data_IF_432128386363
#
_entry.id   IF_432128386363
#
_cell.length_a   1.000
_cell.length_b   1.000
_cell.length_c   1.000
_cell.angle_alpha   90.00
_cell.angle_beta   90.00
_cell.angle_gamma   90.00
#
_symmetry.space_group_name_H-M   'P 1'
#
loop_
_entity.id
_entity.type
_entity.pdbx_description
1 polymer ?
#
# COMPACT_ATOMS: atom_id res chain seq x y z
N UNK A 1 -15.83 14.05 -2.22
CA UNK A 1 -14.65 14.19 -0.65
C UNK A 1 -14.62 12.71 -0.58
N UNK A 2 -13.54 12.70 0.75
CA UNK A 2 -13.31 11.37 0.58
C UNK A 2 -12.84 11.10 1.81
N UNK A 3 -13.09 10.35 2.91
CA UNK A 3 -12.29 10.28 4.64
C UNK A 3 -12.03 9.07 4.95
N UNK A 4 -10.89 8.42 4.98
CA UNK A 4 -10.80 7.44 5.00
C UNK A 4 -8.90 6.87 5.44
N UNK A 5 -8.91 5.51 6.11
CA UNK A 5 -7.57 5.00 6.04
C UNK A 5 -7.25 4.31 4.32
N UNK A 6 -6.16 4.45 3.94
CA UNK A 6 -6.02 3.61 2.55
C UNK A 6 -6.32 1.83 2.94
N UNK A 7 -7.09 1.23 1.70
CA UNK A 7 -7.01 -0.31 1.95
C UNK A 7 -6.26 -0.67 0.50
N UNK A 8 -4.88 -0.93 0.61
CA UNK A 8 -4.13 -1.18 -0.16
C UNK A 8 -3.52 -0.62 -1.49
N UNK A 9 -2.40 -0.31 -2.11
CA UNK A 9 -2.52 0.49 -3.55
C UNK A 9 -3.49 0.35 -4.68
N UNK A 10 -4.80 0.26 -4.34
CA UNK A 10 -5.90 -0.21 -5.55
C UNK A 10 -7.28 0.35 -5.30
N UNK A 11 -7.76 1.02 -6.43
CA UNK A 11 -9.07 1.27 -6.68
C UNK A 11 -8.89 3.11 -6.24
N UNK A 12 -10.35 3.38 -6.42
CA UNK A 12 -10.45 5.28 -7.09
C UNK A 12 -9.66 5.92 -5.79
N UNK A 13 -9.81 5.14 -4.67
CA UNK A 13 -9.02 6.08 -3.74
C UNK A 13 -7.89 6.51 -3.73
N UNK A 14 -6.94 5.40 -3.98
CA UNK A 14 -5.14 5.28 -4.11
C UNK A 14 -5.36 5.64 -5.67
N UNK A 15 -6.07 5.85 -6.50
CA UNK A 15 -5.68 6.34 -7.95
C UNK A 15 -5.86 8.22 -7.60
N UNK A 16 -7.10 8.37 -7.00
CA UNK A 16 -7.27 9.95 -6.79
C UNK A 16 -6.06 10.33 -6.07
N UNK A 17 -5.58 9.14 -4.86
CA UNK A 17 -4.63 10.23 -3.59
C UNK A 17 -2.65 10.28 -4.51
N UNK A 18 -2.61 9.36 -5.43
CA UNK A 18 -1.37 8.90 -6.09
C UNK A 18 -1.35 10.09 -7.43
N UNK A 19 -2.86 10.41 -8.21
CA UNK A 19 -2.62 10.73 -9.60
C UNK A 19 -2.33 12.62 -9.39
N UNK A 20 -1.46 13.02 -10.60
CA UNK A 20 -1.31 14.28 -10.64
C UNK A 20 -2.61 15.42 -11.17
N UNK A 21 -3.74 15.01 -10.69
CA UNK A 21 -5.25 15.45 -10.46
C UNK A 21 -4.84 16.80 -9.67
N UNK A 22 -4.82 18.15 -10.15
CA UNK A 22 -4.75 19.62 -9.29
C UNK A 22 -6.79 19.82 -9.06
N UNK A 23 -7.40 18.77 -9.03
CA UNK A 23 -8.91 19.05 -8.58
C UNK A 23 -8.98 18.61 -7.26
N UNK A 24 -8.12 17.58 -7.02
CA UNK A 24 -8.45 16.95 -5.28
C UNK A 24 -6.86 17.91 -4.79
N UNK A 25 -7.65 18.22 -3.64
CA UNK A 25 -6.84 18.56 -2.27
C UNK A 25 -7.08 17.24 -1.72
N UNK A 26 -5.69 17.05 -1.20
CA UNK A 26 -5.08 15.97 -0.40
C UNK A 26 -4.26 16.49 1.13
N UNK A 27 -5.13 15.80 1.96
CA UNK A 27 -4.76 15.90 3.46
C UNK A 27 -4.25 14.82 3.94
N UNK A 28 -3.12 14.58 4.99
CA UNK A 28 -2.57 13.58 5.56
C UNK A 28 -2.68 13.93 6.44
N UNK A 29 -2.58 13.08 7.79
CA UNK A 29 -2.20 13.08 9.26
C UNK A 29 -2.86 11.82 9.52
N UNK A 30 -1.49 11.35 9.92
CA UNK A 30 -1.05 10.43 10.88
C UNK A 30 -1.42 9.99 11.77
N UNK A 31 -1.89 8.70 13.05
CA UNK A 31 -1.86 8.37 14.13
C UNK A 31 -0.88 9.53 15.15
N UNK A 32 0.29 9.32 15.27
CA UNK A 32 1.29 10.20 15.68
C UNK A 32 1.41 11.62 15.72
N UNK A 33 0.59 12.53 14.55
CA UNK A 33 0.60 14.01 14.25
C UNK A 33 -1.45 14.14 15.04
N UNK A 34 -1.91 13.35 15.97
CA UNK A 34 -3.23 13.31 16.55
C UNK A 34 -2.39 13.39 17.96
N UNK A 35 -2.35 14.65 18.60
CA UNK A 35 -2.02 14.88 20.40
C UNK A 35 -3.15 13.80 20.81
N UNK A 36 -3.98 13.38 20.49
CA UNK A 36 -5.14 12.28 21.87
C UNK A 36 -4.24 10.89 21.88
N UNK A 37 -3.57 10.53 21.14
CA UNK A 37 -3.07 9.42 20.64
C UNK A 37 -1.72 9.08 20.84
N UNK A 38 -1.60 8.49 22.18
CA UNK A 38 -0.22 8.58 23.11
C UNK A 38 0.61 7.46 22.27
N UNK A 39 1.80 7.95 22.98
CA UNK A 39 2.85 6.77 21.99
C UNK A 39 2.91 5.58 22.62
N UNK A 40 2.33 5.34 23.84
CA UNK A 40 2.26 4.24 24.49
C UNK A 40 1.01 3.11 23.70
N UNK A 41 0.16 4.05 23.28
CA UNK A 41 -0.92 3.13 22.63
C UNK A 41 -0.35 2.68 21.01
N UNK A 42 0.30 3.65 20.29
CA UNK A 42 0.70 3.02 18.93
C UNK A 42 1.43 1.65 19.15
N UNK A 43 2.81 1.98 20.30
CA UNK A 43 3.76 0.96 20.63
C UNK A 43 2.55 -0.38 20.34
N UNK A 44 2.04 -0.40 21.10
CA UNK A 44 1.18 -1.27 21.59
C UNK A 44 0.01 -1.85 20.12
N UNK A 45 -0.24 -1.13 19.95
CA UNK A 45 -0.90 -1.36 18.13
C UNK A 45 -0.08 -2.49 17.34
N UNK A 46 1.40 -1.25 17.49
CA UNK A 46 1.98 -1.75 16.51
C UNK A 46 2.68 -3.30 16.82
N UNK A 47 2.46 -3.62 17.87
CA UNK A 47 2.81 -5.53 18.23
C UNK A 47 1.44 -6.09 18.32
N UNK A 48 0.33 -5.89 18.26
CA UNK A 48 -0.60 -6.00 18.24
C UNK A 48 -1.59 -6.68 16.55
N UNK A 49 -0.67 -5.55 15.81
CA UNK A 49 -1.40 -5.29 14.14
C UNK A 49 -0.39 -6.03 13.38
N UNK A 50 1.21 -5.93 13.76
CA UNK A 50 2.17 -6.09 13.18
C UNK A 50 2.66 -5.00 12.08
N UNK A 51 3.56 -4.99 11.18
CA UNK A 51 3.94 -4.34 10.48
C UNK A 51 3.02 -3.54 9.54
N UNK A 52 2.26 -4.49 8.81
CA UNK A 52 1.74 -4.79 7.53
C UNK A 52 0.54 -3.37 7.69
N UNK A 53 -0.32 -3.89 8.55
CA UNK A 53 -1.89 -3.47 9.37
C UNK A 53 -1.24 -2.28 9.69
N UNK A 54 -0.16 -2.11 10.82
CA UNK A 54 -0.24 -0.76 11.44
C UNK A 54 0.29 0.29 10.79
N UNK A 55 1.13 0.23 9.46
CA UNK A 55 1.52 0.94 8.58
C UNK A 55 -0.01 1.39 7.44
N UNK A 56 -1.06 0.96 7.40
CA UNK A 56 -1.79 1.32 6.73
C UNK A 56 -2.93 1.76 7.28
N UNK A 57 -3.36 1.47 8.98
CA UNK A 57 -4.24 1.72 9.59
C UNK A 57 -3.97 3.62 10.33
N UNK A 58 -2.45 3.41 10.81
CA UNK A 58 -1.75 4.48 11.42
C UNK A 58 -0.74 5.04 10.42
N UNK A 59 -0.14 5.00 9.90
CA UNK A 59 1.08 5.98 9.12
C UNK A 59 -0.43 5.97 7.44
N UNK A 60 -1.21 5.54 7.27
CA UNK A 60 -1.75 5.95 6.24
C UNK A 60 -1.10 5.79 4.65
N UNK A 61 0.15 4.33 5.20
CA UNK A 61 0.12 4.03 3.70
C UNK A 61 -0.54 3.08 2.75
N UNK A 62 -0.22 3.35 1.62
CA UNK A 62 -0.87 2.64 0.37
C UNK A 62 0.14 0.82 0.50
N UNK A 63 0.02 0.24 1.25
CA UNK A 63 0.48 -1.37 0.73
C UNK A 63 0.02 -2.09 -0.10
N UNK A 64 0.97 -3.28 -0.42
CA UNK A 64 0.41 -4.03 -1.27
C UNK A 64 -1.14 -4.79 -0.76
N UNK A 65 -1.52 -5.42 -1.34
CA UNK A 65 -2.91 -6.52 -0.44
C UNK A 65 -2.37 -7.46 0.02
N UNK A 66 -2.88 -7.22 1.48
CA UNK A 66 -2.54 -8.70 2.35
C UNK A 66 -2.71 -10.09 2.24
N UNK A 67 -2.98 -9.86 0.87
CA UNK A 67 -3.39 -11.63 0.21
C UNK A 67 -1.83 -11.68 -0.38
N UNK A 68 -0.78 -10.50 -0.43
CA UNK A 68 0.49 -11.00 -1.41
C UNK A 68 1.46 -11.65 -0.18
N UNK A 69 1.91 -12.61 -0.93
CA UNK A 69 3.52 -13.10 0.24
C UNK A 69 4.58 -12.55 0.23
N UNK A 70 5.24 -11.32 -1.30
CA UNK A 70 6.10 -10.77 -1.85
C UNK A 70 5.20 -9.19 -1.88
N UNK A 71 5.73 -7.91 -1.68
CA UNK A 71 5.71 -6.69 -1.87
C UNK A 71 6.25 -6.43 -3.57
N UNK A 72 5.51 -5.66 -4.19
CA UNK A 72 4.95 -5.47 -5.26
C UNK A 72 6.88 -4.57 -5.80
N UNK A 73 7.51 -3.91 -4.49
CA UNK A 73 8.86 -3.34 -5.30
C UNK A 73 9.78 -5.06 -5.38
N UNK A 74 9.21 -5.77 -4.47
CA UNK A 74 10.57 -6.72 -4.52
C UNK A 74 10.53 -7.44 -5.35
N UNK A 75 8.77 -7.84 -6.15
CA UNK A 75 8.83 -8.65 -7.48
C UNK A 75 9.24 -7.81 -8.35
N UNK A 76 9.25 -6.49 -8.65
CA UNK A 76 9.50 -5.53 -9.37
C UNK A 76 11.42 -5.82 -9.84
N UNK A 77 12.07 -5.88 -8.57
CA UNK A 77 13.79 -5.36 -8.29
C UNK A 77 14.17 -7.07 -8.68
N UNK A 78 12.65 -8.06 -8.38
CA UNK A 78 13.45 -9.72 -8.84
C UNK A 78 13.34 -9.74 -10.01
N UNK A 79 12.78 -8.82 -11.03
CA UNK A 79 12.76 -9.19 -12.80
C UNK A 79 14.13 -8.93 -13.06
N UNK A 80 14.83 -9.93 -13.50
CA UNK A 80 16.17 -9.40 -14.45
C UNK A 80 15.70 -9.40 -15.62
N UNK A 81 16.31 -8.42 -16.46
CA UNK A 81 15.85 -9.06 -18.04
C UNK A 81 16.95 -9.00 -18.82
N UNK A 82 17.65 -9.75 -18.11
CA UNK A 82 19.04 -10.34 -18.95
C UNK A 82 18.53 -12.64 -19.09
N UNK A 83 17.50 -12.46 -17.78
CA UNK A 83 17.18 -13.75 -18.08
C UNK A 83 15.98 -14.00 -19.49
N UNK A 84 15.80 -15.10 -20.02
CA UNK A 84 15.06 -14.75 -21.65
C UNK A 84 13.83 -15.82 -20.81
N UNK A 85 12.27 -15.36 -20.15
CA UNK A 85 11.50 -15.74 -19.81
C UNK A 85 11.26 -17.11 -20.72
N UNK A 86 10.97 -17.99 -19.61
CA UNK A 86 10.48 -19.29 -20.34
C UNK A 86 8.99 -19.39 -21.18
N UNK A 87 9.67 -19.75 -22.42
CA UNK A 87 8.35 -19.64 -23.13
C UNK A 87 7.32 -20.67 -22.90
N UNK A 88 5.99 -19.95 -23.00
CA UNK A 88 5.03 -20.77 -22.90
C UNK A 88 3.72 -20.23 -23.03
N UNK A 89 3.58 -18.50 -24.31
CA UNK A 89 3.19 -18.15 -24.76
C UNK A 89 2.88 -18.45 -26.09
N UNK A 90 3.17 -19.34 -26.47
CA UNK A 90 2.54 -20.08 -27.64
C UNK A 90 0.81 -19.87 -27.95
N UNK A 91 -0.10 -19.71 -29.12
CA UNK A 91 -0.45 -18.73 -29.14
C UNK A 91 -2.16 -20.11 -29.56
N UNK A 92 -2.65 -21.20 -28.39
CA UNK A 92 -3.12 -22.43 -28.26
C UNK A 92 -3.61 -22.56 -27.55
N UNK A 93 -4.13 -21.92 -26.94
CA UNK A 93 -5.21 -21.86 -25.48
C UNK A 93 -6.13 -20.80 -25.16
N UNK A 94 -6.90 -20.72 -26.64
CA UNK A 94 -8.20 -19.94 -26.67
C UNK A 94 -9.24 -21.71 -27.57
#
# INVERSE_FOLDING_TARGET
>A
MALTTPFGAVGWFYEAWTSRDESYERYRITAAECPRISEEFLEQEKRALGWFLYRQEFECEFVDASSMAFDSDAIRAAVDPSIRPLGCLTRDWI
#
